data_IF_079474595776
#
_entry.id   IF_079474595776
#
_cell.length_a   1.000
_cell.length_b   1.000
_cell.length_c   1.000
_cell.angle_alpha   90.00
_cell.angle_beta   90.00
_cell.angle_gamma   90.00
#
_symmetry.space_group_name_H-M   'P 1'
#
loop_
_entity.id
_entity.type
_entity.pdbx_description
1 polymer ?
#
# COMPACT_ATOMS: atom_id res chain seq x y z
N UNK A 1 -30.46 -10.96 8.84
CA UNK A 1 -30.48 -11.96 7.14
C UNK A 1 -28.94 -12.75 8.01
N UNK A 2 -28.62 -13.42 7.66
CA UNK A 2 -27.49 -14.30 7.57
C UNK A 2 -27.02 -13.64 6.13
N UNK A 3 -25.91 -13.46 5.60
CA UNK A 3 -25.78 -12.99 5.04
C UNK A 3 -24.41 -14.10 3.79
N UNK A 4 -24.76 -14.59 3.05
CA UNK A 4 -24.04 -15.43 2.61
C UNK A 4 -22.57 -15.29 2.51
N UNK A 5 -21.59 -15.75 2.68
CA UNK A 5 -20.13 -15.93 3.01
C UNK A 5 -19.61 -16.47 1.61
N UNK A 6 -18.94 -15.49 1.14
CA UNK A 6 -18.00 -16.40 -0.41
C UNK A 6 -16.68 -16.79 -0.12
N UNK A 7 -16.64 -17.72 0.12
CA UNK A 7 -15.81 -18.95 0.81
C UNK A 7 -14.96 -20.21 -0.55
N UNK A 8 -13.66 -20.22 -0.55
CA UNK A 8 -13.06 -21.36 -1.50
C UNK A 8 -13.77 -22.69 -1.50
N UNK A 9 -13.87 -23.08 -2.52
CA UNK A 9 -14.33 -24.42 -1.91
C UNK A 9 -12.89 -25.58 -2.03
N UNK A 10 -13.20 -26.82 -1.96
CA UNK A 10 -12.09 -27.82 -2.36
C UNK A 10 -11.72 -27.73 -3.94
N UNK A 11 -12.69 -27.76 -5.06
CA UNK A 11 -12.88 -27.48 -6.12
C UNK A 11 -11.87 -26.12 -6.26
N UNK A 12 -12.27 -25.30 -5.66
CA UNK A 12 -11.61 -23.72 -6.37
C UNK A 12 -10.17 -23.62 -6.09
N UNK A 13 -9.86 -24.42 -4.79
CA UNK A 13 -8.38 -24.69 -4.31
C UNK A 13 -7.68 -25.39 -5.14
N UNK A 14 -8.28 -26.57 -6.06
CA UNK A 14 -7.61 -27.11 -6.77
C UNK A 14 -7.51 -26.76 -8.17
N UNK A 15 -8.72 -25.78 -8.30
CA UNK A 15 -8.29 -25.26 -9.73
C UNK A 15 -7.41 -23.64 -9.72
N UNK A 16 -7.42 -23.48 -8.36
CA UNK A 16 -5.94 -22.31 -8.18
C UNK A 16 -4.83 -23.12 -8.21
N UNK A 17 -4.50 -24.30 -7.89
CA UNK A 17 -3.25 -25.11 -8.30
C UNK A 17 -2.97 -25.48 -9.31
N UNK A 18 -3.71 -25.77 -9.95
CA UNK A 18 -3.53 -25.95 -11.72
C UNK A 18 -2.93 -24.82 -12.04
N UNK A 19 -3.82 -23.91 -11.83
CA UNK A 19 -3.65 -22.50 -12.62
C UNK A 19 -2.41 -22.45 -12.08
N UNK A 20 -2.39 -22.16 -11.05
CA UNK A 20 -0.60 -21.83 -10.31
C UNK A 20 0.70 -22.13 -11.64
N UNK A 21 0.66 -23.67 -11.29
CA UNK A 21 1.24 -24.87 -12.08
C UNK A 21 1.47 -24.29 -13.13
N UNK A 22 0.54 -24.00 -14.27
CA UNK A 22 0.20 -23.35 -15.54
C UNK A 22 1.09 -22.47 -16.20
N UNK A 23 0.71 -21.31 -14.99
CA UNK A 23 1.71 -20.43 -14.77
C UNK A 23 3.03 -20.31 -14.76
N UNK A 24 3.45 -20.89 -13.73
CA UNK A 24 4.84 -21.91 -13.73
C UNK A 24 5.68 -22.23 -14.78
N UNK A 25 4.61 -22.90 -15.39
CA UNK A 25 5.12 -23.41 -16.82
C UNK A 25 5.60 -22.64 -18.09
N UNK A 26 4.58 -21.10 -17.77
CA UNK A 26 4.02 -19.95 -18.67
C UNK A 26 6.25 -19.31 -18.70
N UNK A 27 6.10 -18.95 -17.09
CA UNK A 27 7.68 -18.40 -16.49
C UNK A 27 8.59 -19.11 -16.77
N UNK A 28 8.67 -20.63 -17.25
CA UNK A 28 10.04 -21.57 -17.55
C UNK A 28 9.93 -21.59 -19.10
N UNK A 29 8.84 -20.96 -19.33
CA UNK A 29 9.46 -21.00 -21.13
C UNK A 29 8.93 -22.89 -21.59
N UNK A 30 8.23 -23.77 -20.70
CA UNK A 30 7.79 -24.92 -21.02
C UNK A 30 7.11 -24.78 -22.31
N UNK A 31 7.35 -26.24 -23.18
CA UNK A 31 6.53 -26.01 -24.69
C UNK A 31 4.71 -26.04 -23.99
N UNK A 32 4.06 -25.01 -24.78
CA UNK A 32 2.57 -25.28 -24.78
C UNK A 32 2.47 -26.93 -24.87
N UNK A 33 3.06 -27.68 -25.93
CA UNK A 33 2.44 -29.18 -25.65
C UNK A 33 2.26 -29.93 -24.58
N UNK A 34 3.26 -29.48 -23.43
CA UNK A 34 3.59 -30.01 -21.89
C UNK A 34 2.66 -29.11 -21.02
N UNK A 35 2.07 -28.34 -21.42
CA UNK A 35 1.06 -27.26 -20.35
C UNK A 35 0.09 -28.30 -19.88
N UNK A 36 -0.29 -27.66 -18.52
CA UNK A 36 -1.75 -28.45 -17.40
C UNK A 36 -2.73 -28.31 -18.81
N UNK A 37 -3.34 -29.10 -19.25
CA UNK A 37 -4.83 -28.82 -19.67
C UNK A 37 -5.81 -27.81 -18.47
N UNK A 38 -6.31 -26.93 -19.40
CA UNK A 38 -7.74 -26.50 -18.12
C UNK A 38 -8.91 -26.66 -19.03
N UNK A 39 -9.81 -27.18 -18.65
CA UNK A 39 -11.14 -26.78 -19.17
C UNK A 39 -11.45 -25.22 -19.06
N UNK A 40 -12.04 -24.81 -20.70
CA UNK A 40 -12.44 -23.57 -21.31
C UNK A 40 -12.98 -22.12 -20.34
N UNK A 41 -13.84 -23.08 -19.61
CA UNK A 41 -14.88 -22.17 -18.82
C UNK A 41 -14.21 -22.18 -17.09
N UNK A 42 -13.38 -22.87 -16.73
CA UNK A 42 -12.75 -22.50 -15.56
C UNK A 42 -12.30 -21.40 -14.79
N UNK A 43 -11.48 -20.91 -15.69
CA UNK A 43 -10.74 -19.58 -15.11
C UNK A 43 -11.79 -18.51 -15.04
N UNK A 44 -12.75 -18.59 -15.94
CA UNK A 44 -14.00 -17.02 -15.58
C UNK A 44 -14.53 -17.48 -14.40
N UNK A 45 -14.93 -18.72 -13.71
CA UNK A 45 -15.68 -19.38 -12.78
C UNK A 45 -14.80 -19.13 -11.25
N UNK A 46 -13.14 -19.12 -11.40
CA UNK A 46 -12.99 -18.73 -10.59
C UNK A 46 -11.97 -17.01 -10.77
N UNK A 47 -12.43 -16.56 -11.75
CA UNK A 47 -12.41 -14.71 -11.99
C UNK A 47 -13.63 -14.35 -11.12
N UNK A 48 -14.97 -14.86 -11.15
CA UNK A 48 -16.24 -14.58 -10.15
C UNK A 48 -16.14 -14.85 -9.03
N UNK A 49 -15.65 -16.20 -8.59
CA UNK A 49 -15.36 -16.46 -7.27
C UNK A 49 -14.55 -15.07 -6.43
N UNK A 50 -13.42 -15.20 -7.06
CA UNK A 50 -12.43 -13.89 -6.65
C UNK A 50 -13.02 -12.53 -6.18
N UNK A 51 -13.82 -12.23 -7.34
CA UNK A 51 -14.52 -10.77 -7.61
C UNK A 51 -15.48 -10.82 -6.17
N UNK A 52 -15.97 -12.25 -6.27
CA UNK A 52 -17.19 -12.33 -4.97
C UNK A 52 -16.62 -12.26 -3.71
N UNK A 53 -15.16 -12.83 -3.79
CA UNK A 53 -14.82 -12.79 -2.55
C UNK A 53 -14.05 -11.74 -2.02
N UNK A 54 -14.05 -11.07 -2.49
CA UNK A 54 -12.98 -9.25 -2.73
C UNK A 54 -14.48 -8.51 -2.18
N UNK A 55 -15.29 -8.32 -2.81
CA UNK A 55 -16.93 -7.67 -2.45
C UNK A 55 -17.06 -7.63 -1.58
N UNK A 56 -17.09 -9.24 -0.55
CA UNK A 56 -17.31 -9.80 0.64
C UNK A 56 -16.43 -8.98 1.62
N UNK A 57 -15.24 -8.88 1.03
CA UNK A 57 -13.92 -8.72 2.38
C UNK A 57 -14.41 -6.93 2.39
N UNK A 58 -14.50 -6.26 1.65
CA UNK A 58 -14.32 -4.61 1.22
C UNK A 58 -15.92 -4.27 2.08
N UNK A 59 -16.87 -5.41 2.49
CA UNK A 59 -18.16 -4.85 3.08
C UNK A 59 -18.12 -5.48 4.48
N UNK A 60 -16.59 -6.25 4.39
CA UNK A 60 -16.34 -6.11 6.13
C UNK A 60 -15.63 -5.00 6.77
N UNK A 61 -14.64 -4.47 5.61
CA UNK A 61 -13.98 -2.92 6.43
C UNK A 61 -15.33 -2.49 6.62
N UNK A 62 -15.79 -1.34 5.22
CA UNK A 62 -16.72 -0.60 5.29
C UNK A 62 -17.89 -1.16 6.70
N UNK A 63 -18.15 -2.12 7.15
CA UNK A 63 -19.21 -1.81 8.67
C UNK A 63 -18.02 -1.99 9.32
N UNK A 64 -16.84 -2.31 9.85
CA UNK A 64 -16.18 -2.19 10.73
C UNK A 64 -16.21 -3.89 11.76
N UNK A 65 -16.62 -5.03 10.81
CA UNK A 65 -16.58 -6.32 11.28
C UNK A 65 -15.13 -6.74 11.35
N UNK A 66 -14.39 -6.14 12.76
CA UNK A 66 -12.52 -6.20 12.43
C UNK A 66 -12.38 -8.21 13.13
N UNK A 67 -13.33 -8.89 13.71
CA UNK A 67 -13.33 -10.45 14.02
C UNK A 67 -13.47 -11.31 12.65
N UNK A 68 -14.25 -10.74 11.42
CA UNK A 68 -14.42 -11.11 10.50
C UNK A 68 -13.04 -10.63 9.57
N UNK A 69 -12.73 -9.97 9.72
CA UNK A 69 -11.87 -9.23 8.67
C UNK A 69 -10.15 -9.88 9.24
N UNK A 70 -10.22 -10.73 10.25
CA UNK A 70 -8.93 -11.18 10.19
C UNK A 70 -8.95 -13.02 9.74
N UNK A 71 -10.11 -13.00 10.45
CA UNK A 71 -10.76 -14.38 9.87
C UNK A 71 -10.80 -14.62 8.06
N UNK A 72 -11.36 -13.59 7.76
CA UNK A 72 -11.07 -13.56 6.13
C UNK A 72 -9.66 -12.56 5.28
N UNK A 73 -8.40 -12.46 5.60
CA UNK A 73 -7.05 -12.21 5.61
C UNK A 73 -6.36 -13.62 4.65
N UNK A 74 -6.88 -14.67 5.13
CA UNK A 74 -6.43 -15.79 4.68
C UNK A 74 -7.27 -15.90 3.28
N UNK A 75 -8.21 -15.69 3.48
CA UNK A 75 -9.54 -16.03 2.58
C UNK A 75 -9.03 -14.75 1.15
N UNK A 76 -8.46 -13.92 1.57
CA UNK A 76 -8.27 -12.45 1.22
C UNK A 76 -7.10 -12.84 0.21
N UNK A 77 -5.90 -13.75 0.90
CA UNK A 77 -4.59 -13.88 0.61
C UNK A 77 -4.93 -15.03 -1.21
N UNK A 78 -6.12 -15.86 -1.24
CA UNK A 78 -6.60 -16.57 -2.22
C UNK A 78 -6.99 -15.66 -3.02
N UNK A 79 -7.76 -14.94 -3.01
CA UNK A 79 -7.66 -13.81 -4.24
C UNK A 79 -6.80 -13.11 -4.61
N UNK A 80 -5.35 -12.71 -3.29
CA UNK A 80 -4.18 -11.92 -4.32
C UNK A 80 -3.37 -13.23 -5.17
N UNK A 81 -3.26 -14.35 -4.66
CA UNK A 81 -2.68 -15.17 -5.52
C UNK A 81 -3.14 -15.59 -6.46
N UNK A 82 -4.83 -15.39 -6.81
CA UNK A 82 -5.08 -15.34 -7.57
C UNK A 82 -4.64 -14.64 -9.14
N UNK A 83 -4.74 -13.30 -8.45
CA UNK A 83 -4.46 -11.83 -9.39
C UNK A 83 -2.85 -11.89 -9.40
N UNK A 84 -2.62 -12.62 -8.89
CA UNK A 84 -0.86 -12.76 -8.99
C UNK A 84 -0.37 -13.56 -9.73
N UNK A 85 -1.23 -15.06 -10.14
CA UNK A 85 -1.04 -16.08 -10.86
C UNK A 85 -1.40 -15.38 -11.92
N UNK A 86 -2.86 -14.86 -12.24
CA UNK A 86 -2.95 -14.52 -13.94
C UNK A 86 -2.29 -13.60 -14.23
N UNK A 87 -1.80 -12.57 -13.50
CA UNK A 87 -0.87 -11.32 -14.23
C UNK A 87 0.25 -11.53 -14.41
N UNK A 88 0.64 -13.39 -13.75
CA UNK A 88 1.96 -13.18 -14.62
C UNK A 88 1.78 -14.61 -15.57
N UNK A 89 0.58 -14.89 -15.70
CA UNK A 89 0.81 -15.73 -17.18
C UNK A 89 0.33 -14.96 -17.96
N UNK A 90 0.70 -14.91 -19.17
CA UNK A 90 0.58 -14.11 -20.37
C UNK A 90 -0.63 -15.28 -20.93
N UNK A 91 -1.66 -15.84 -20.28
CA UNK A 91 -2.98 -16.04 -20.46
C UNK A 91 -4.03 -15.20 -21.54
N UNK A 92 -3.68 -13.96 -21.17
CA UNK A 92 -4.10 -12.66 -21.86
C UNK A 92 -3.00 -11.91 -22.22
N UNK A 93 -2.62 -12.02 -23.63
CA UNK A 93 -1.33 -11.17 -24.09
C UNK A 93 -1.75 -9.50 -23.67
N UNK A 94 -3.02 -8.76 -23.62
CA UNK A 94 -3.49 -7.68 -23.27
C UNK A 94 -3.96 -7.60 -21.70
N UNK A 95 -3.20 -7.12 -21.57
CA UNK A 95 -3.82 -7.17 -19.54
C UNK A 95 -4.55 -5.98 -19.48
N UNK A 96 -5.66 -6.62 -19.39
CA UNK A 96 -6.56 -5.71 -19.35
C UNK A 96 -6.81 -4.96 -18.01
N UNK A 97 -6.42 -3.41 -18.18
CA UNK A 97 -6.39 -2.21 -17.09
C UNK A 97 -7.53 -2.71 -15.94
N UNK A 98 -8.86 -3.03 -16.48
CA UNK A 98 -9.67 -3.86 -15.46
C UNK A 98 -8.51 -4.29 -14.38
N UNK A 99 -8.30 -5.43 -14.73
CA UNK A 99 -7.71 -6.86 -14.03
C UNK A 99 -6.15 -6.00 -13.31
N UNK A 100 -5.74 -4.96 -13.89
CA UNK A 100 -4.51 -4.22 -13.06
C UNK A 100 -4.96 -3.64 -11.91
N UNK A 101 -6.12 -2.91 -12.34
CA UNK A 101 -6.92 -2.01 -11.13
C UNK A 101 -6.96 -2.61 -9.85
N UNK A 102 -8.20 -3.64 -10.16
CA UNK A 102 -8.79 -4.80 -9.08
C UNK A 102 -7.60 -5.50 -8.44
N UNK A 103 -6.99 -6.09 -9.27
CA UNK A 103 -5.47 -6.74 -8.67
C UNK A 103 -4.54 -5.96 -7.75
N UNK A 104 -4.49 -4.47 -8.55
CA UNK A 104 -3.56 -3.52 -7.63
C UNK A 104 -4.64 -3.26 -6.04
N UNK A 105 -5.75 -3.45 -6.23
CA UNK A 105 -6.80 -2.60 -4.92
C UNK A 105 -6.64 -4.16 -3.86
N UNK A 106 -6.90 -5.55 -4.76
CA UNK A 106 -6.63 -6.70 -3.94
C UNK A 106 -4.98 -6.89 -2.95
N UNK A 107 -3.99 -6.64 -3.71
CA UNK A 107 -2.94 -6.12 -3.13
C UNK A 107 -3.07 -5.70 -1.87
N UNK A 108 -3.64 -4.23 -1.73
CA UNK A 108 -3.54 -3.14 -1.14
C UNK A 108 -3.99 -3.54 -0.08
N UNK A 109 -5.33 -4.48 0.17
CA UNK A 109 -5.76 -4.82 1.01
C UNK A 109 -5.86 -6.19 1.54
N UNK A 110 -4.85 -6.79 0.95
CA UNK A 110 -4.24 -8.01 1.59
C UNK A 110 -2.79 -7.79 1.68
N UNK A 111 -2.81 -6.17 2.32
CA UNK A 111 -1.79 -6.03 2.98
C UNK A 111 -0.45 -6.07 2.18
N UNK A 112 0.16 -6.47 0.96
CA UNK A 112 1.02 -6.37 0.10
C UNK A 112 1.23 -4.88 -0.79
N UNK A 113 1.22 -3.73 -0.26
CA UNK A 113 1.24 -2.77 -0.44
C UNK A 113 2.44 -2.80 -1.61
N UNK A 114 3.39 -3.14 -1.22
CA UNK A 114 4.42 -3.27 -2.29
C UNK A 114 3.97 -3.81 -3.75
N UNK A 115 3.22 -4.54 -3.36
CA UNK A 115 2.80 -5.29 -5.03
C UNK A 115 1.85 -3.95 -5.89
N UNK A 116 0.82 -3.65 -4.93
CA UNK A 116 -0.44 -2.97 -5.25
C UNK A 116 0.51 -1.89 -5.90
N UNK A 117 1.44 -1.11 -4.90
CA UNK A 117 2.36 -0.11 -5.92
C UNK A 117 2.71 0.21 -7.33
N UNK A 118 3.44 -1.67 -7.35
CA UNK A 118 4.50 -2.06 -8.75
C UNK A 118 3.06 -2.20 -10.01
N UNK A 119 2.49 -2.56 -9.50
CA UNK A 119 1.08 -3.09 -10.21
C UNK A 119 0.47 -1.55 -10.68
N UNK A 120 0.13 -1.02 -9.82
CA UNK A 120 -0.86 0.28 -9.92
C UNK A 120 0.07 1.59 -11.32
N UNK A 121 1.45 1.33 -11.43
CA UNK A 121 2.40 1.90 -11.84
C UNK A 121 2.27 1.66 -13.66
N UNK A 122 2.09 0.08 -13.83
CA UNK A 122 1.38 -0.26 -15.10
C UNK A 122 0.18 0.27 -15.88
N UNK A 123 -0.30 0.90 -15.58
CA UNK A 123 -1.97 1.27 -15.77
C UNK A 123 -1.20 3.37 -16.18
N UNK A 124 -1.00 3.11 -17.31
CA UNK A 124 -1.40 4.48 -18.38
C UNK A 124 -2.78 5.29 -17.82
N UNK A 125 -2.72 6.74 -17.17
CA UNK A 125 -4.21 7.14 -16.61
C UNK A 125 -4.98 7.41 -17.71
N UNK A 126 -4.46 8.11 -19.21
CA UNK A 126 -4.93 8.43 -20.19
C UNK A 126 -6.06 7.65 -21.36
N UNK A 127 -5.49 5.97 -21.17
CA UNK A 127 -6.35 4.93 -21.85
C UNK A 127 -6.97 4.45 -20.59
N UNK A 128 -7.28 4.81 -19.83
CA UNK A 128 -7.76 3.92 -18.22
C UNK A 128 -9.50 4.68 -18.62
N UNK A 129 -10.41 3.82 -19.13
CA UNK A 129 -11.60 4.21 -19.42
C UNK A 129 -12.41 2.44 -19.24
N UNK A 130 -13.01 2.44 -18.34
CA UNK A 130 -13.67 0.79 -17.83
C UNK A 130 -15.12 1.61 -17.90
N UNK A 131 -15.78 2.40 -18.61
CA UNK A 131 -17.12 2.54 -18.80
C UNK A 131 -17.32 2.90 -17.37
N UNK A 132 -17.50 3.28 -16.22
CA UNK A 132 -17.70 3.05 -14.91
C UNK A 132 -18.27 4.57 -14.09
N UNK A 133 -18.03 5.59 -15.00
CA UNK A 133 -18.41 7.09 -14.58
C UNK A 133 -17.41 7.35 -14.04
N UNK A 134 -16.35 7.42 -13.90
CA UNK A 134 -14.82 7.77 -13.94
C UNK A 134 -14.52 7.38 -12.33
N UNK A 135 -15.55 6.18 -11.72
CA UNK A 135 -15.21 5.30 -10.69
C UNK A 135 -13.53 4.49 -10.68
N UNK A 136 -13.18 4.06 -11.59
CA UNK A 136 -11.80 3.56 -12.08
C UNK A 136 -11.07 4.91 -12.26
N UNK A 137 -11.43 5.92 -12.19
CA UNK A 137 -10.26 6.71 -12.24
C UNK A 137 -9.82 7.38 -10.54
N UNK A 138 -11.23 7.47 -10.10
CA UNK A 138 -10.82 7.68 -8.35
C UNK A 138 -10.20 6.37 -8.02
N UNK A 139 -10.08 5.07 -8.03
CA UNK A 139 -10.16 4.14 -7.73
C UNK A 139 -8.25 4.10 -7.82
N UNK A 140 -7.83 4.38 -9.31
CA UNK A 140 -7.01 4.66 -9.51
C UNK A 140 -5.95 5.63 -8.81
N UNK A 141 -6.29 6.91 -8.69
CA UNK A 141 -5.67 7.96 -8.33
C UNK A 141 -5.48 7.81 -6.68
N UNK A 142 -6.51 6.56 -5.39
CA UNK A 142 -6.29 6.62 -4.41
C UNK A 142 -5.20 6.12 -4.53
N UNK A 143 -5.48 4.40 -5.03
CA UNK A 143 -3.96 3.72 -4.91
C UNK A 143 -2.73 3.98 -5.21
N UNK A 144 -2.70 5.05 -6.37
CA UNK A 144 -1.58 6.18 -6.47
C UNK A 144 -0.50 6.53 -5.51
N UNK A 145 -1.78 7.13 -4.74
CA UNK A 145 -0.96 7.80 -3.40
C UNK A 145 -0.71 9.11 -4.07
N UNK A 146 -1.20 9.41 -4.98
CA UNK A 146 -0.32 11.01 -5.28
C UNK A 146 -1.68 12.02 -5.56
N UNK A 147 -2.03 12.90 -4.53
CA UNK A 147 -2.79 13.48 -4.41
C UNK A 147 -2.79 14.49 -4.66
N UNK A 148 -1.65 15.20 -5.34
CA UNK A 148 -1.45 16.69 -5.87
C UNK A 148 -2.56 16.94 -7.00
N UNK A 149 -2.79 16.15 -8.25
CA UNK A 149 -3.67 16.37 -9.13
C UNK A 149 -5.49 15.76 -8.73
N UNK A 150 -6.26 16.73 -8.75
CA UNK A 150 -7.27 16.31 -9.05
C UNK A 150 -7.76 15.44 -10.02
N UNK A 151 -8.84 14.67 -9.77
CA UNK A 151 -9.56 13.89 -11.08
C UNK A 151 -10.43 14.69 -11.98
N UNK A 152 -10.00 14.39 -13.33
CA UNK A 152 -10.61 15.11 -14.32
C UNK A 152 -12.12 14.38 -14.52
N UNK A 153 -12.99 14.96 -14.28
CA UNK A 153 -14.70 14.49 -14.25
C UNK A 153 -15.77 15.02 -14.52
N UNK A 154 -15.17 15.75 -15.91
CA UNK A 154 -16.25 16.54 -16.29
C UNK A 154 -17.77 15.94 -16.98
N UNK A 155 -17.47 14.72 -17.15
CA UNK A 155 -18.63 14.25 -17.95
C UNK A 155 -19.06 12.54 -17.06
N UNK A 156 -18.59 13.05 -15.67
CA UNK A 156 -19.76 11.72 -15.25
C UNK A 156 -20.30 12.05 -14.58
N UNK A 157 -21.44 10.94 -14.59
CA UNK A 157 -22.69 11.31 -13.08
C UNK A 157 -22.55 11.68 -11.83
N UNK A 158 -21.88 10.85 -11.56
CA UNK A 158 -20.84 11.15 -10.32
C UNK A 158 -19.62 12.33 -9.97
N UNK A 159 -19.94 13.25 -10.52
CA UNK A 159 -18.73 14.09 -10.79
C UNK A 159 -18.75 15.07 -9.61
N UNK A 160 -19.53 15.34 -9.22
CA UNK A 160 -19.50 16.00 -7.36
C UNK A 160 -19.33 15.27 -5.99
N UNK A 161 -19.69 14.14 -6.33
CA UNK A 161 -19.56 13.12 -5.28
C UNK A 161 -17.61 12.71 -5.17
N UNK A 162 -17.52 12.47 -6.28
CA UNK A 162 -15.75 12.45 -6.88
C UNK A 162 -14.83 13.43 -6.58
N UNK A 163 -15.38 14.90 -7.03
CA UNK A 163 -14.80 15.65 -6.50
C UNK A 163 -14.75 16.33 -5.12
N UNK A 164 -15.59 15.70 -4.02
CA UNK A 164 -16.27 16.14 -2.61
C UNK A 164 -15.44 15.34 -2.22
N UNK A 165 -15.12 13.62 -2.93
CA UNK A 165 -14.48 12.47 -1.97
C UNK A 165 -12.74 12.68 -2.17
N UNK A 166 -12.55 13.20 -3.10
CA UNK A 166 -10.92 13.52 -3.75
C UNK A 166 -10.43 14.29 -3.14
N UNK A 167 -11.06 15.58 -3.14
CA UNK A 167 -10.96 16.91 -2.46
C UNK A 167 -10.47 16.74 -0.62
N UNK A 168 -11.96 16.00 0.17
CA UNK A 168 -11.57 15.61 1.76
C UNK A 168 -10.79 14.54 1.61
N UNK A 169 -10.32 13.90 0.85
CA UNK A 169 -9.32 12.74 1.46
C UNK A 169 -8.07 13.29 1.31
N UNK A 170 -7.80 14.37 0.27
CA UNK A 170 -6.96 15.01 0.30
C UNK A 170 -6.34 16.28 1.28
N UNK A 171 -7.25 16.69 1.69
CA UNK A 171 -7.42 17.56 3.23
C UNK A 171 -6.86 17.28 4.13
N UNK A 172 -7.30 15.88 4.73
CA UNK A 172 -6.74 14.46 5.73
C UNK A 172 -5.40 14.51 5.45
N UNK A 173 -5.02 14.29 4.03
CA UNK A 173 -3.56 13.81 4.05
C UNK A 173 -2.56 14.96 4.26
N UNK A 174 -3.22 16.26 3.59
CA UNK A 174 -2.39 17.52 3.48
C UNK A 174 -2.54 17.91 5.32
N UNK A 175 -3.33 17.84 6.12
CA UNK A 175 -3.81 18.69 7.03
C UNK A 175 -3.99 17.64 8.93
N UNK A 176 -4.33 16.49 7.96
CA UNK A 176 -4.87 15.69 9.49
C UNK A 176 -6.14 15.57 9.60
N UNK A 177 -6.98 16.26 9.34
CA UNK A 177 -8.48 16.89 9.74
C UNK A 177 -9.88 16.15 8.71
N UNK A 178 -9.58 15.20 9.61
CA UNK A 178 -10.94 14.18 9.34
C UNK A 178 -12.34 14.86 9.41
N UNK A 179 -12.84 15.94 8.02
CA UNK A 179 -14.07 15.97 8.02
C UNK A 179 -14.96 14.69 8.12
N UNK A 180 -15.80 15.52 7.56
CA UNK A 180 -16.98 14.61 7.54
C UNK A 180 -17.22 13.27 6.21
N UNK A 181 -16.29 13.22 5.61
CA UNK A 181 -15.48 12.21 4.22
C UNK A 181 -16.36 11.02 4.56
N UNK A 182 -16.39 10.20 5.65
CA UNK A 182 -17.20 8.79 5.48
C UNK A 182 -18.91 9.23 4.94
N UNK A 183 -19.12 10.60 5.91
CA UNK A 183 -20.61 10.21 5.57
C UNK A 183 -20.88 10.59 4.20
N UNK A 184 -19.91 11.64 3.27
CA UNK A 184 -20.19 12.10 2.25
C UNK A 184 -19.86 10.34 1.51
N UNK A 185 -18.90 9.46 1.30
CA UNK A 185 -18.69 8.58 0.82
C UNK A 185 -19.46 8.03 1.23
N UNK A 186 -20.26 7.25 2.23
CA UNK A 186 -21.65 6.74 2.24
C UNK A 186 -22.81 6.95 1.46
N UNK A 187 -23.12 8.40 1.34
CA UNK A 187 -23.90 8.56 0.36
C UNK A 187 -23.72 8.68 -1.24
N UNK A 188 -22.75 8.72 -1.41
CA UNK A 188 -22.05 8.77 -2.62
C UNK A 188 -22.14 6.92 -2.81
N UNK A 189 -21.52 5.85 -2.02
CA UNK A 189 -22.17 4.67 -1.89
C UNK A 189 -23.11 4.19 -2.22
N UNK A 190 -23.97 5.06 -1.64
CA UNK A 190 -25.77 4.81 -1.85
C UNK A 190 -26.32 5.01 -3.12
N UNK A 191 -26.00 6.16 -3.58
CA UNK A 191 -25.97 7.05 -4.68
C UNK A 191 -26.13 5.93 -5.77
N UNK A 192 -24.88 5.17 -5.71
CA UNK A 192 -24.33 3.69 -7.01
C UNK A 192 -25.25 2.94 -6.41
N UNK A 193 -25.29 2.48 -5.31
CA UNK A 193 -25.98 1.16 -5.23
C UNK A 193 -27.56 1.59 -6.09
N UNK A 194 -28.27 3.02 -6.00
CA UNK A 194 -29.40 2.57 -6.28
C UNK A 194 -29.57 2.94 -7.92
N UNK A 195 -28.08 3.68 -8.66
CA UNK A 195 -28.54 4.07 -9.68
C UNK A 195 -27.25 2.91 -10.81
N UNK A 196 -26.43 2.37 -10.21
CA UNK A 196 -25.07 2.57 -11.25
C UNK A 196 -25.11 0.65 -11.40
N UNK A 197 -24.02 0.44 -12.23
CA UNK A 197 -24.29 -0.64 -12.57
C UNK A 197 -23.23 -2.07 -11.99
N UNK A 198 -23.76 -3.04 -12.06
CA UNK A 198 -22.87 -3.98 -11.00
C UNK A 198 -21.52 -4.15 -10.46
N UNK A 199 -20.43 -3.21 -11.99
CA UNK A 199 -19.10 -2.98 -11.71
C UNK A 199 -18.95 -1.66 -11.04
N UNK A 200 -20.14 -0.81 -10.96
CA UNK A 200 -19.77 0.52 -10.78
C UNK A 200 -19.90 0.42 -8.57
N UNK A 201 -21.11 -0.83 -8.39
CA UNK A 201 -21.10 -1.35 -7.59
C UNK A 201 -19.79 -1.96 -6.29
N UNK A 202 -19.46 -2.90 -7.34
CA UNK A 202 -17.94 -3.17 -6.97
C UNK A 202 -16.90 -2.37 -6.68
N UNK A 203 -16.70 -1.02 -7.50
CA UNK A 203 -15.65 -0.16 -7.71
C UNK A 203 -16.06 0.60 -6.46
N UNK A 204 -17.18 1.05 -6.30
CA UNK A 204 -17.48 1.97 -5.00
C UNK A 204 -17.26 1.23 -3.81
N UNK A 205 -17.49 -0.02 -3.28
CA UNK A 205 -17.24 -0.60 -2.04
C UNK A 205 -15.47 -0.77 -2.28
N UNK A 206 -15.10 -0.94 -3.23
CA UNK A 206 -13.44 -0.89 -3.28
C UNK A 206 -12.95 0.24 -2.81
N UNK A 207 -13.63 1.52 -3.46
CA UNK A 207 -12.91 2.37 -2.95
C UNK A 207 -13.28 2.86 -1.42
N UNK A 208 -14.74 2.35 -0.87
CA UNK A 208 -14.93 3.17 0.55
C UNK A 208 -13.42 2.29 1.34
N UNK A 209 -13.89 0.64 1.20
CA UNK A 209 -12.65 -0.04 1.87
C UNK A 209 -11.43 0.57 1.83
N UNK A 210 -10.44 0.97 0.51
CA UNK A 210 -9.49 1.41 0.77
C UNK A 210 -9.60 2.82 1.22
N UNK A 211 -10.39 4.06 1.31
CA UNK A 211 -10.14 4.78 2.13
C UNK A 211 -10.29 5.07 3.04
N UNK A 212 -10.97 3.73 4.00
CA UNK A 212 -10.99 3.57 5.00
C UNK A 212 -9.67 2.88 5.66
N UNK A 213 -9.22 2.23 4.99
CA UNK A 213 -7.76 1.46 4.70
C UNK A 213 -6.67 2.69 4.72
N UNK A 214 -6.61 3.57 4.40
CA UNK A 214 -5.60 4.77 3.85
C UNK A 214 -5.53 5.17 5.19
N UNK A 215 -6.89 5.89 5.64
CA UNK A 215 -6.93 6.50 6.34
C UNK A 215 -6.80 5.68 7.94
N UNK A 216 -6.84 4.33 8.42
CA UNK A 216 -6.76 3.33 9.47
C UNK A 216 -5.10 3.64 9.38
N UNK A 217 -4.16 3.30 8.03
CA UNK A 217 -3.07 3.18 7.38
C UNK A 217 -1.85 4.72 8.25
N UNK A 218 -2.84 5.65 7.73
CA UNK A 218 -2.37 7.33 7.48
C UNK A 218 -1.08 7.32 8.96
N UNK A 219 0.13 8.58 8.60
CA UNK A 219 1.12 8.41 9.53
C UNK A 219 0.52 9.34 10.67
N UNK A 220 -0.59 10.45 10.08
CA UNK A 220 -1.35 11.07 11.15
C UNK A 220 -1.73 10.41 12.12
N UNK A 221 -2.28 9.10 12.13
CA UNK A 221 -2.83 8.32 13.49
C UNK A 221 -1.64 7.42 13.69
N UNK A 222 -0.73 6.72 12.77
CA UNK A 222 0.25 5.60 13.56
C UNK A 222 1.68 6.19 14.11
N UNK A 223 1.97 7.50 13.52
CA UNK A 223 3.19 7.97 14.41
C UNK A 223 3.07 8.38 15.57
N UNK A 224 1.92 9.06 16.34
CA UNK A 224 1.73 9.19 17.54
C UNK A 224 1.43 8.15 18.27
N UNK A 225 0.71 6.80 17.74
CA UNK A 225 0.20 6.13 18.55
C UNK A 225 1.56 4.62 18.38
N UNK A 226 2.52 4.72 17.84
CA UNK A 226 3.94 3.60 17.59
C UNK A 226 4.90 4.34 18.30
N UNK A 227 5.47 5.83 18.72
CA UNK A 227 6.19 6.28 18.83
C UNK A 227 6.37 7.19 20.57
N UNK A 228 5.05 7.28 21.40
CA UNK A 228 4.55 8.17 22.03
C UNK A 228 4.80 9.44 21.92
N UNK A 229 4.96 10.08 20.82
CA UNK A 229 5.33 11.46 20.58
C UNK A 229 3.81 12.23 20.20
N UNK A 230 3.15 13.01 20.56
CA UNK A 230 2.56 13.85 20.05
C UNK A 230 2.55 14.54 18.12
N UNK A 231 1.37 14.54 17.73
CA UNK A 231 1.40 14.94 16.28
C UNK A 231 1.84 15.93 15.78
N UNK A 232 1.80 17.03 16.52
CA UNK A 232 2.47 18.08 16.64
C UNK A 232 3.79 18.15 16.23
N UNK A 233 4.78 17.62 17.04
CA UNK A 233 6.08 17.01 16.62
C UNK A 233 6.43 16.24 15.70
N UNK A 234 5.36 15.72 15.16
CA UNK A 234 5.05 14.79 13.67
C UNK A 234 4.93 15.74 12.63
N UNK A 235 4.48 17.16 13.23
CA UNK A 235 3.80 17.62 11.48
C UNK A 235 4.44 18.37 10.63
N UNK A 236 5.80 18.71 11.36
CA UNK A 236 6.80 19.09 10.56
C UNK A 236 7.04 18.05 9.39
N UNK A 237 7.29 16.74 9.96
CA UNK A 237 8.07 16.06 9.08
C UNK A 237 6.56 15.23 7.74
N UNK A 238 5.78 15.01 8.77
CA UNK A 238 4.55 14.65 7.69
C UNK A 238 4.09 15.26 6.50
N UNK A 239 3.90 17.05 6.54
CA UNK A 239 4.08 17.43 5.55
C UNK A 239 5.53 17.27 4.38
N UNK A 240 6.35 16.77 4.80
CA UNK A 240 7.20 16.91 3.71
C UNK A 240 6.86 15.72 2.36
N UNK A 241 6.62 16.74 1.13
CA UNK A 241 6.50 16.18 0.21
C UNK A 241 7.10 14.07 -0.15
N UNK A 242 8.05 14.47 0.61
CA UNK A 242 9.45 13.19 0.36
C UNK A 242 8.96 12.04 1.82
N UNK A 243 7.94 12.14 2.44
CA UNK A 243 7.86 11.64 3.71
C UNK A 243 6.64 10.55 3.14
N UNK A 244 6.55 9.19 3.88
CA UNK A 244 5.60 8.43 3.37
C UNK A 244 4.63 8.97 4.47
N UNK A 245 2.83 9.16 3.58
CA UNK A 245 1.90 9.45 3.86
C UNK A 245 0.99 8.16 4.71
N UNK A 246 1.33 6.84 4.47
CA UNK A 246 0.88 5.74 5.47
C UNK A 246 1.85 4.53 5.69
N UNK A 247 1.36 3.73 6.81
CA UNK A 247 2.12 2.67 7.07
C UNK A 247 1.81 1.56 6.23
N UNK A 248 2.80 0.74 6.27
CA UNK A 248 2.61 -0.63 5.37
C UNK A 248 2.80 -1.59 6.88
N UNK A 249 2.78 -2.44 6.05
CA UNK A 249 2.53 -4.07 7.10
C UNK A 249 3.95 -4.27 7.90
N UNK A 250 4.61 -3.70 7.12
CA UNK A 250 6.29 -3.82 8.12
C UNK A 250 6.25 -3.15 9.24
N UNK A 251 6.03 -1.53 8.84
CA UNK A 251 6.29 -0.41 9.78
C UNK A 251 5.09 -0.88 11.02
N UNK A 252 3.53 -0.95 10.70
CA UNK A 252 2.48 -1.62 11.80
C UNK A 252 3.59 -2.38 12.71
N UNK A 253 4.27 -3.44 11.82
CA UNK A 253 4.81 -4.60 12.59
C UNK A 253 5.78 -3.84 13.74
N UNK A 254 6.86 -3.32 13.13
CA UNK A 254 7.69 -2.56 14.03
C UNK A 254 7.30 -1.52 15.13
N UNK A 255 6.04 -0.75 14.94
CA UNK A 255 5.70 -0.20 15.92
C UNK A 255 4.45 -1.18 16.82
N UNK A 256 4.00 -1.73 16.76
CA UNK A 256 3.73 -2.70 17.54
C UNK A 256 4.38 -3.54 18.47
N UNK A 257 5.61 -4.05 17.82
CA UNK A 257 6.82 -4.26 18.99
C UNK A 257 8.12 -3.21 19.21
N UNK A 258 7.35 -1.98 19.54
CA UNK A 258 7.71 -0.65 20.02
C UNK A 258 9.24 -0.74 19.58
N UNK A 259 9.82 -0.67 18.68
CA UNK A 259 10.41 -0.37 17.31
C UNK A 259 11.02 1.12 17.62
N UNK A 260 9.93 1.74 17.39
CA UNK A 260 10.22 2.95 17.33
C UNK A 260 10.00 4.07 18.72
N UNK A 261 10.08 2.77 19.64
CA UNK A 261 10.01 3.37 21.26
C UNK A 261 11.49 3.09 21.30
N UNK A 262 12.53 2.94 20.52
CA UNK A 262 13.82 2.30 21.08
C UNK A 262 14.03 0.87 21.85
N UNK A 263 12.97 -0.27 21.38
CA UNK A 263 13.47 -1.48 21.68
C UNK A 263 14.06 -2.12 20.82
N UNK A 264 15.06 -2.48 21.24
CA UNK A 264 16.35 -3.76 20.59
C UNK A 264 15.31 -4.53 19.74
N UNK A 265 15.97 -4.90 18.65
CA UNK A 265 15.13 -5.97 17.47
C UNK A 265 16.15 -6.19 16.67
N UNK A 266 16.21 -7.82 16.15
CA UNK A 266 16.03 -8.12 15.14
C UNK A 266 15.46 -8.50 13.74
N UNK A 267 15.31 -7.39 12.59
CA UNK A 267 14.38 -7.33 11.66
C UNK A 267 14.77 -8.10 10.72
N UNK A 268 13.67 -8.81 10.05
CA UNK A 268 14.16 -9.63 9.01
C UNK A 268 12.57 -9.25 7.88
N UNK A 269 13.35 -8.79 6.86
CA UNK A 269 11.89 -8.34 5.84
C UNK A 269 12.23 -8.41 4.53
N UNK A 270 11.36 -8.91 3.68
CA UNK A 270 11.71 -9.25 2.70
C UNK A 270 11.78 -7.83 1.27
N UNK A 271 12.91 -8.04 -0.03
CA UNK A 271 12.85 -7.22 -0.76
C UNK A 271 11.63 -6.21 -1.19
N UNK A 272 11.73 -5.02 -0.94
CA UNK A 272 10.73 -3.92 -1.46
C UNK A 272 9.65 -3.83 0.08
N UNK A 273 9.78 -4.68 1.56
CA UNK A 273 8.60 -4.35 2.36
C UNK A 273 9.09 -2.79 2.70
N UNK A 274 10.02 -2.03 2.57
CA UNK A 274 9.89 -0.49 2.98
C UNK A 274 10.91 -0.24 4.01
N UNK A 275 11.75 -1.43 3.66
CA UNK A 275 13.10 -1.20 4.91
C UNK A 275 14.16 0.40 5.25
N UNK A 276 14.18 0.89 4.06
CA UNK A 276 14.83 2.37 4.16
C UNK A 276 13.82 3.53 4.34
N UNK A 277 12.82 3.30 4.18
CA UNK A 277 11.71 3.79 4.81
C UNK A 277 11.50 3.65 7.34
N UNK A 278 11.28 2.31 6.92
CA UNK A 278 11.32 1.90 8.40
C UNK A 278 12.38 2.53 8.96
N UNK A 279 13.98 2.38 8.32
CA UNK A 279 15.01 2.98 8.96
C UNK A 279 14.84 4.51 8.79
N UNK A 280 14.30 5.18 8.64
CA UNK A 280 14.00 6.76 8.61
C UNK A 280 13.35 6.86 9.59
N UNK A 281 12.26 6.23 9.74
CA UNK A 281 11.35 6.45 10.72
C UNK A 281 11.57 6.23 12.32
N UNK A 282 12.74 4.87 12.42
CA UNK A 282 13.11 4.85 13.67
C UNK A 282 13.88 5.85 13.39
N UNK A 283 14.94 6.32 13.06
CA UNK A 283 15.99 7.85 13.51
C UNK A 283 15.42 8.76 13.90
N UNK A 284 13.92 9.27 12.90
CA UNK A 284 13.13 10.61 13.44
C UNK A 284 12.71 10.34 14.56
N UNK A 285 12.03 9.02 14.83
CA UNK A 285 11.20 8.92 16.31
C UNK A 285 12.64 8.77 17.28
N UNK A 286 13.69 8.58 17.20
CA UNK A 286 15.04 8.67 18.39
C UNK A 286 15.06 10.45 18.47
N UNK A 287 15.68 10.63 17.29
CA UNK A 287 15.69 12.53 17.25
C UNK A 287 14.65 13.02 17.64
N UNK A 288 13.20 13.12 17.61
CA UNK A 288 12.39 13.85 17.91
C UNK A 288 11.86 13.63 19.45
N UNK A 289 12.39 12.40 19.90
CA UNK A 289 12.15 12.25 21.69
C UNK A 289 13.54 12.38 22.20
N UNK A 290 14.61 12.93 21.39
CA UNK A 290 15.42 13.47 21.95
C UNK A 290 15.98 11.81 22.76
N UNK A 291 16.22 10.90 22.33
CA UNK A 291 16.48 9.83 22.68
C UNK A 291 17.76 9.40 22.43
N UNK A 292 18.36 10.15 21.36
CA UNK A 292 19.72 10.16 20.38
C UNK A 292 19.97 11.31 19.39
N UNK A 293 21.05 11.95 19.73
CA UNK A 293 21.12 12.62 18.83
C UNK A 293 22.00 12.58 17.45
N UNK A 294 22.69 11.02 17.78
CA UNK A 294 23.73 10.23 16.82
C UNK A 294 22.95 9.11 16.45
N UNK A 295 22.81 8.43 15.18
CA UNK A 295 22.72 7.98 14.89
C UNK A 295 23.61 6.67 13.56
N UNK A 296 24.05 5.68 13.80
CA UNK A 296 24.82 4.94 12.85
C UNK A 296 24.55 3.74 12.59
N UNK A 297 24.62 3.72 11.26
CA UNK A 297 24.03 3.22 10.19
C UNK A 297 25.15 1.86 9.58
N UNK A 298 25.29 0.80 9.94
CA UNK A 298 26.22 -0.44 9.79
C UNK A 298 25.86 -1.01 8.22
N UNK A 299 26.96 -0.85 7.45
CA UNK A 299 26.09 -1.63 5.81
C UNK A 299 27.69 -2.64 5.61
N UNK A 300 27.20 -4.02 4.68
CA UNK A 300 28.69 -4.57 4.70
C UNK A 300 29.19 -4.11 3.15
N UNK A 301 28.39 -3.46 2.59
CA UNK A 301 29.40 -3.28 1.19
C UNK A 301 29.20 -1.64 0.95
N UNK A 302 30.15 -0.90 0.31
CA UNK A 302 30.63 0.28 -0.04
C UNK A 302 29.16 0.86 -0.91
N UNK A 303 28.83 0.26 -1.79
CA UNK A 303 27.88 0.72 -2.90
C UNK A 303 26.26 1.01 -2.04
N UNK A 304 26.13 -0.23 -1.07
CA UNK A 304 25.05 -0.20 -0.04
C UNK A 304 25.21 1.44 0.96
N UNK A 305 26.30 1.88 1.48
CA UNK A 305 26.71 3.06 2.23
C UNK A 305 26.32 4.03 1.35
N UNK A 306 26.57 4.07 0.49
CA UNK A 306 26.41 5.57 -0.59
C UNK A 306 24.81 5.23 -0.60
N UNK A 307 24.19 4.50 -1.36
CA UNK A 307 23.04 4.11 -1.29
C UNK A 307 22.19 4.67 -0.24
N UNK A 308 22.28 3.94 0.96
CA UNK A 308 21.72 4.57 2.21
C UNK A 308 22.11 6.50 2.32
N UNK A 309 23.08 6.31 2.09
CA UNK A 309 24.07 8.36 2.23
C UNK A 309 22.97 8.73 1.41
N UNK A 310 22.67 8.51 0.29
CA UNK A 310 21.90 9.48 -0.36
C UNK A 310 20.40 9.44 -0.40
N UNK A 311 19.81 8.24 0.22
CA UNK A 311 18.41 8.19 0.31
C UNK A 311 17.94 9.13 1.75
N UNK A 312 19.08 8.61 2.68
CA UNK A 312 18.86 9.40 4.01
C UNK A 312 19.30 10.95 3.78
N UNK A 313 20.26 11.57 3.07
CA UNK A 313 20.73 12.88 2.67
C UNK A 313 19.08 13.50 1.85
N UNK A 314 18.52 12.44 0.80
CA UNK A 314 17.44 13.13 0.25
C UNK A 314 15.92 13.33 1.68
N UNK A 315 15.99 11.97 2.28
CA UNK A 315 14.80 12.48 3.34
C UNK A 315 15.16 13.10 4.68
N UNK A 316 16.17 14.09 4.74
CA UNK A 316 16.76 14.78 5.67
C UNK A 316 16.90 15.91 5.11
N UNK A 317 16.79 16.20 3.70
CA UNK A 317 16.98 17.72 3.28
C UNK A 317 16.36 18.64 4.23
N UNK A 318 16.91 19.60 3.87
CA UNK A 318 16.55 20.91 4.53
C UNK A 318 15.72 20.94 6.03
N UNK A 319 16.51 20.04 6.67
CA UNK A 319 16.83 19.56 8.08
C UNK A 319 18.06 19.74 8.58
N UNK A 320 18.64 20.48 10.44
CA UNK A 320 19.56 20.48 10.69
C UNK A 320 19.70 19.12 10.68
N UNK A 321 20.42 18.55 10.31
CA UNK A 321 20.86 16.93 10.25
C UNK A 321 21.65 16.66 9.57
N UNK A 322 23.05 15.93 9.71
CA UNK A 322 24.14 16.14 9.04
C UNK A 322 24.43 14.28 8.59
N UNK A 323 24.52 14.36 7.32
CA UNK A 323 24.63 12.74 6.94
C UNK A 323 25.74 12.50 6.35
N UNK A 324 26.61 11.77 6.97
CA UNK A 324 28.00 11.49 7.04
C UNK A 324 28.47 10.28 6.55
N UNK A 325 29.05 9.63 5.69
CA UNK A 325 30.09 8.57 4.84
C UNK A 325 31.41 8.44 5.59
N UNK A 326 31.59 6.95 6.55
CA UNK A 326 32.85 6.78 6.78
C UNK A 326 33.22 5.20 5.70
N UNK A 327 34.01 5.24 4.62
CA UNK A 327 34.05 4.01 3.57
C UNK A 327 35.45 3.88 4.28
N UNK A 328 36.48 4.35 4.12
CA UNK A 328 38.04 4.04 4.54
C UNK A 328 38.69 4.20 5.87
N UNK A 329 38.06 3.99 6.63
CA UNK A 329 38.40 4.65 8.59
C UNK A 329 39.51 3.85 9.10
N UNK A 330 40.32 2.69 8.27
CA UNK A 330 41.58 1.63 8.23
C UNK A 330 42.99 2.63 8.19
N UNK A 331 42.65 4.04 7.82
CA UNK A 331 43.78 4.73 7.66
C UNK A 331 44.48 6.17 8.13
N UNK A 332 43.38 6.23 9.25
CA UNK A 332 43.40 7.67 9.65
C UNK A 332 42.57 7.57 11.29
N UNK A 333 43.47 7.96 12.53
CA UNK A 333 42.73 7.72 13.30
C UNK A 333 41.54 8.92 13.07
N UNK A 334 40.42 8.84 12.92
CA UNK A 334 39.01 9.78 13.18
C UNK A 334 38.80 9.69 14.33
N UNK A 335 39.33 11.04 14.67
CA UNK A 335 38.43 11.42 16.08
C UNK A 335 37.30 11.69 16.19
N UNK A 336 36.31 10.52 16.45
CA UNK A 336 34.97 10.88 15.93
C UNK A 336 34.56 12.19 17.01
N UNK A 337 35.35 12.98 17.92
CA UNK A 337 35.00 13.50 18.57
C UNK A 337 34.86 15.48 17.72
N UNK A 338 35.92 15.38 16.45
CA UNK A 338 35.65 16.39 15.75
C UNK A 338 34.28 16.57 15.11
N UNK A 339 33.30 15.25 14.88
CA UNK A 339 32.27 15.50 14.34
C UNK A 339 31.22 15.46 15.02
N UNK A 340 31.08 15.57 16.55
CA UNK A 340 29.98 15.79 17.48
C UNK A 340 30.01 16.47 17.90
N UNK A 341 29.84 17.99 17.25
CA UNK A 341 29.12 19.38 17.88
C UNK A 341 28.49 18.92 19.07
N UNK A 342 28.27 19.62 19.88
CA UNK A 342 27.10 19.38 21.26
C UNK A 342 26.00 20.11 20.71
N UNK A 343 24.98 19.17 20.60
CA UNK A 343 23.94 19.48 20.31
C UNK A 343 22.99 19.17 18.82
N UNK A 344 24.37 19.17 17.67
CA UNK A 344 23.97 18.67 16.15
C UNK A 344 23.72 17.00 16.35
N UNK A 345 22.67 16.79 15.71
CA UNK A 345 22.32 15.64 14.99
C UNK A 345 22.63 15.19 13.46
N UNK A 346 23.47 13.90 14.06
CA UNK A 346 24.12 13.38 12.98
C UNK A 346 23.80 11.78 12.55
N UNK A 347 23.89 11.29 11.40
CA UNK A 347 23.68 10.30 10.86
C UNK A 347 24.89 9.61 10.25
#
# INVERSE_FOLDING_TARGET
MKRLQVKPKRNSKTLMSITHSKAKMFEYNVPIEYHLKLEDNKPDELFSLTIGMLGDFCQNIINDTNDQILEKQEDLKFVSDFFDTYIKTKLNEDLDYYLLLIGSATFYLSNQQGSSSVLIKKIPIHDLDLNTEHLEKLLFWILKSDYENLIDTESSIYKDEIENVSYLFKVFFDTGILDNLFEILNNFRQKVYDIGSYREILFIDVIYALVKSKYKNSTWINLPKYTDLNVEKWQPTILKPTFIKEFWSSQHLLGENEVFKGKSAVIQLPTSAGKTKSTELIIRSAFLSERANIAIIVAPFKALCNEIKNDLSYAFENEDIKVNEFTDVLQKDINIDEFIEENEKNI
#
